data_IF_660658409540
#
_entry.id   IF_660658409540
#
_cell.length_a   1.000
_cell.length_b   1.000
_cell.length_c   1.000
_cell.angle_alpha   90.00
_cell.angle_beta   90.00
_cell.angle_gamma   90.00
#
_symmetry.space_group_name_H-M   'P 1'
#
loop_
_entity.id
_entity.type
_entity.pdbx_description
1 polymer ?
#
# COMPACT_ATOMS: atom_id res chain seq x y z
N UNK A 1 -0.01 10.16 -11.06
CA UNK A 1 -1.28 10.38 -10.72
C UNK A 1 -2.70 10.31 -11.37
N UNK A 2 -3.20 9.17 -11.56
CA UNK A 2 -4.45 9.51 -13.05
C UNK A 2 -5.16 10.58 -12.71
N UNK A 3 -5.79 10.67 -11.47
CA UNK A 3 -7.03 11.71 -11.31
C UNK A 3 -6.31 13.32 -11.01
N UNK A 4 -5.09 13.82 -11.33
CA UNK A 4 -4.59 15.00 -11.25
C UNK A 4 -4.84 15.20 -12.62
N UNK A 5 -4.63 14.20 -13.79
CA UNK A 5 -4.18 14.84 -15.13
C UNK A 5 -5.43 15.21 -16.08
N UNK A 6 -6.06 16.09 -16.13
CA UNK A 6 -6.88 17.03 -16.79
C UNK A 6 -7.46 16.29 -18.08
N UNK A 7 -7.05 15.75 -18.98
CA UNK A 7 -7.29 14.71 -20.23
C UNK A 7 -8.28 13.51 -19.55
N UNK A 8 -7.97 12.99 -18.60
CA UNK A 8 -8.49 11.41 -18.24
C UNK A 8 -9.88 11.40 -18.57
N UNK A 9 -10.60 12.49 -17.81
CA UNK A 9 -11.98 12.95 -17.89
C UNK A 9 -12.41 13.03 -19.15
N UNK A 10 -11.57 13.75 -20.25
CA UNK A 10 -12.30 13.76 -21.64
C UNK A 10 -12.25 13.11 -22.41
N UNK A 11 -10.33 11.69 -22.05
CA UNK A 11 -11.15 10.70 -22.59
C UNK A 11 -12.12 9.38 -22.45
N UNK A 12 -12.14 9.45 -21.14
CA UNK A 12 -13.16 8.41 -20.97
C UNK A 12 -15.22 9.14 -20.45
N UNK A 13 -15.20 10.53 -21.38
CA UNK A 13 -15.78 10.87 -21.58
C UNK A 13 -16.49 10.92 -23.37
N UNK A 14 -15.65 11.14 -24.00
CA UNK A 14 -15.73 10.13 -25.02
C UNK A 14 -15.98 8.82 -25.46
N UNK A 15 -15.98 7.77 -24.83
CA UNK A 15 -16.12 6.45 -24.97
C UNK A 15 -17.49 6.20 -24.79
N UNK A 16 -18.26 6.01 -25.75
CA UNK A 16 -19.73 5.68 -26.18
C UNK A 16 -20.24 4.88 -25.13
N UNK A 17 -21.31 4.94 -24.50
CA UNK A 17 -21.75 4.27 -23.50
C UNK A 17 -22.37 2.80 -23.61
N UNK A 18 -22.44 2.16 -25.24
CA UNK A 18 -22.67 0.95 -25.28
C UNK A 18 -20.98 0.37 -25.37
N UNK A 19 -19.88 0.67 -25.44
CA UNK A 19 -18.91 0.64 -25.20
C UNK A 19 -18.15 0.12 -23.77
N UNK A 20 -18.37 1.51 -23.11
CA UNK A 20 -18.25 1.33 -21.49
C UNK A 20 -18.61 0.00 -20.85
N UNK A 21 -20.23 -0.35 -21.43
CA UNK A 21 -20.75 -1.13 -20.80
C UNK A 21 -19.85 -2.71 -20.90
N UNK A 22 -19.10 -2.88 -22.02
CA UNK A 22 -18.33 -3.89 -22.21
C UNK A 22 -16.70 -3.78 -21.35
N UNK A 23 -16.50 -2.13 -21.21
CA UNK A 23 -15.37 -1.93 -20.79
C UNK A 23 -14.45 -2.40 -19.07
N UNK A 24 -13.87 -3.07 -18.66
CA UNK A 24 -12.93 -2.64 -17.25
C UNK A 24 -12.33 -1.70 -17.33
N UNK A 25 -12.01 -1.02 -16.39
CA UNK A 25 -11.12 -0.38 -16.19
C UNK A 25 -10.20 -0.44 -15.09
N UNK A 26 -8.75 -0.21 -15.26
CA UNK A 26 -8.13 -0.39 -13.96
C UNK A 26 -7.06 1.09 -13.73
N UNK A 27 -7.42 1.29 -12.43
CA UNK A 27 -6.84 2.62 -11.94
C UNK A 27 -5.65 2.27 -10.78
N UNK A 28 -4.31 2.59 -10.87
CA UNK A 28 -3.46 2.83 -9.42
C UNK A 28 -3.56 4.13 -9.30
N UNK A 29 -3.43 4.34 -8.03
CA UNK A 29 -3.54 6.02 -8.00
C UNK A 29 -2.97 6.16 -6.18
N UNK A 30 -2.19 7.12 -5.56
CA UNK A 30 -2.09 7.54 -4.70
C UNK A 30 -3.51 7.71 -3.28
N UNK A 31 -5.16 8.58 -4.55
CA UNK A 31 -5.94 8.54 -3.99
C UNK A 31 -5.51 9.83 -2.71
N UNK A 32 -5.11 10.99 -3.43
CA UNK A 32 -4.69 12.29 -3.02
C UNK A 32 -5.94 13.40 -3.18
N UNK A 33 -6.76 13.11 -4.24
CA UNK A 33 -7.70 14.01 -4.85
C UNK A 33 -8.74 12.61 -5.41
N UNK A 34 -10.04 13.21 -5.16
CA UNK A 34 -11.21 12.71 -5.56
C UNK A 34 -12.18 13.58 -6.52
N UNK A 35 -12.25 12.97 -8.07
CA UNK A 35 -13.12 13.28 -9.32
C UNK A 35 -14.31 12.97 -8.59
N UNK A 36 -14.76 13.38 -8.02
CA UNK A 36 -16.87 12.79 -8.29
C UNK A 36 -17.49 12.96 -9.62
N UNK A 37 -17.23 13.92 -10.20
CA UNK A 37 -17.61 13.71 -11.41
C UNK A 37 -17.14 12.43 -12.54
N UNK A 38 -15.95 12.28 -12.48
CA UNK A 38 -15.32 11.08 -13.30
C UNK A 38 -15.88 9.68 -12.74
N UNK A 39 -15.88 9.31 -10.82
CA UNK A 39 -15.76 8.40 -10.21
C UNK A 39 -17.83 8.46 -10.48
N UNK A 40 -19.02 9.11 -10.77
CA UNK A 40 -20.12 8.83 -11.28
C UNK A 40 -19.80 8.29 -12.27
N UNK A 41 -19.30 8.59 -13.71
CA UNK A 41 -18.93 8.24 -14.69
C UNK A 41 -18.63 6.59 -14.54
N UNK A 42 -18.01 6.19 -13.70
CA UNK A 42 -17.32 4.62 -13.46
C UNK A 42 -18.93 3.27 -13.43
N UNK A 43 -19.82 4.36 -12.87
CA UNK A 43 -21.15 3.82 -13.08
C UNK A 43 -21.51 3.18 -14.26
N UNK A 44 -21.01 3.57 -15.42
CA UNK A 44 -21.51 3.65 -16.89
C UNK A 44 -20.42 2.15 -17.18
N UNK A 45 -19.56 1.64 -16.47
CA UNK A 45 -19.04 0.88 -17.12
C UNK A 45 -18.97 -0.81 -16.68
N UNK A 46 -18.45 -1.59 -17.30
CA UNK A 46 -18.67 -3.24 -16.93
C UNK A 46 -18.31 -3.26 -15.66
N UNK A 47 -17.15 -3.03 -15.62
CA UNK A 47 -16.26 -3.30 -14.13
C UNK A 47 -15.17 -2.04 -13.73
N UNK A 48 -14.75 -1.40 -12.71
CA UNK A 48 -13.37 -0.58 -12.27
C UNK A 48 -12.96 -1.03 -11.48
N UNK A 49 -11.77 -1.16 -11.50
CA UNK A 49 -10.42 -1.57 -10.35
C UNK A 49 -10.24 -0.11 -9.84
N UNK A 50 -9.60 0.16 -8.52
CA UNK A 50 -9.13 0.93 -8.11
C UNK A 50 -8.12 -0.01 -7.39
N UNK A 51 -6.92 0.53 -7.33
CA UNK A 51 -5.67 -0.01 -6.59
C UNK A 51 -5.15 1.74 -5.96
N UNK A 52 -5.83 1.22 -4.83
CA UNK A 52 -5.07 2.38 -3.90
C UNK A 52 -3.57 1.63 -3.54
N UNK A 53 -2.62 2.91 -3.72
CA UNK A 53 -1.21 2.27 -3.34
C UNK A 53 -0.90 3.12 -1.65
N UNK A 54 -0.64 1.99 -0.90
CA UNK A 54 -0.92 2.34 0.89
C UNK A 54 0.57 1.70 1.47
N UNK A 55 1.27 2.00 1.97
CA UNK A 55 2.66 1.61 2.34
C UNK A 55 2.90 1.26 3.83
N UNK A 56 1.69 1.68 4.70
CA UNK A 56 1.54 1.31 5.95
C UNK A 56 0.40 2.09 6.82
N UNK A 57 0.16 2.33 7.88
CA UNK A 57 -0.78 3.61 8.33
C UNK A 57 -0.18 4.73 8.89
N UNK A 58 -0.74 5.45 9.16
CA UNK A 58 -0.47 7.04 9.64
C UNK A 58 0.89 7.49 9.00
N UNK A 59 1.36 7.87 10.39
CA UNK A 59 3.01 7.97 10.19
C UNK A 59 4.08 7.10 9.13
N UNK A 60 3.95 6.11 8.92
CA UNK A 60 4.38 5.12 8.23
C UNK A 60 4.03 5.31 6.86
N UNK A 61 2.77 5.61 6.56
CA UNK A 61 2.49 5.76 5.13
C UNK A 61 3.05 7.46 4.60
N UNK A 62 3.11 8.52 5.88
CA UNK A 62 3.36 9.67 5.63
C UNK A 62 5.01 10.00 5.01
N UNK A 63 5.68 8.81 5.85
CA UNK A 63 6.90 9.04 6.08
C UNK A 63 7.49 8.54 4.42
N UNK A 64 7.13 7.51 3.70
CA UNK A 64 7.37 6.44 3.00
C UNK A 64 6.77 6.91 1.66
N UNK A 65 5.92 7.84 1.89
CA UNK A 65 5.05 8.59 0.44
C UNK A 65 4.88 10.21 0.68
N UNK A 66 6.36 10.75 1.03
CA UNK A 66 6.56 12.05 1.41
C UNK A 66 5.73 13.10 0.50
N UNK A 67 5.20 13.79 1.29
CA UNK A 67 3.97 14.85 0.95
C UNK A 67 2.42 14.25 1.20
N UNK A 68 2.33 12.94 1.38
CA UNK A 68 1.29 12.47 1.65
C UNK A 68 0.77 12.83 2.69
N UNK A 69 -0.85 12.69 2.98
CA UNK A 69 -1.40 12.63 4.65
C UNK A 69 -2.24 11.87 4.73
N UNK A 70 -2.01 10.89 5.91
CA UNK A 70 -2.81 9.56 6.05
C UNK A 70 -4.63 10.17 6.33
N UNK A 71 -4.73 11.25 6.90
CA UNK A 71 -6.22 12.11 6.89
C UNK A 71 -6.64 11.86 5.90
N UNK A 72 -6.06 12.27 4.68
CA UNK A 72 -6.79 12.92 3.21
C UNK A 72 -7.33 11.39 2.73
N UNK A 73 -6.09 10.47 2.64
CA UNK A 73 -6.12 9.17 2.37
C UNK A 73 -7.77 8.36 2.92
N UNK A 74 -7.57 8.35 3.82
CA UNK A 74 -8.48 8.16 4.89
C UNK A 74 -9.86 8.55 4.61
N UNK A 75 -10.15 9.79 4.33
CA UNK A 75 -11.44 10.62 4.32
C UNK A 75 -11.57 9.97 2.50
N UNK A 76 -10.60 10.45 1.91
CA UNK A 76 -10.51 9.78 0.28
C UNK A 76 -11.51 8.42 0.37
N UNK A 77 -11.08 7.32 0.84
CA UNK A 77 -11.59 5.58 1.08
C UNK A 77 -12.62 5.79 1.52
N UNK A 78 -12.95 6.50 2.90
CA UNK A 78 -14.50 6.82 3.23
C UNK A 78 -15.51 7.06 2.06
N UNK A 79 -14.95 8.55 1.25
CA UNK A 79 -16.22 8.81 0.51
C UNK A 79 -16.78 8.33 -0.83
N UNK A 80 -15.60 7.65 -0.71
CA UNK A 80 -15.34 6.70 -2.69
C UNK A 80 -16.34 4.93 -1.66
N UNK A 81 -16.51 4.62 -0.42
CA UNK A 81 -17.05 3.70 -0.20
C UNK A 81 -18.76 4.45 -0.28
N UNK A 82 -18.86 5.29 0.10
CA UNK A 82 -20.28 5.89 0.38
C UNK A 82 -20.90 6.60 -0.67
N UNK A 83 -19.75 6.49 -1.95
CA UNK A 83 -20.57 6.89 -3.18
C UNK A 83 -21.33 5.43 -3.73
N UNK A 84 -21.34 4.28 -3.17
CA UNK A 84 -21.67 3.04 -3.20
C UNK A 84 -21.91 2.78 -4.66
N UNK A 85 -21.02 2.69 -5.17
CA UNK A 85 -20.83 2.76 -7.05
C UNK A 85 -20.55 1.12 -7.08
N UNK A 86 -21.72 0.42 -7.72
CA UNK A 86 -21.75 -1.20 -7.76
C UNK A 86 -20.94 -1.62 -8.13
N UNK A 87 -20.33 -1.85 -9.50
CA UNK A 87 -19.36 -2.32 -10.49
C UNK A 87 -18.01 -1.48 -9.92
N UNK A 88 -17.84 -0.68 -8.87
CA UNK A 88 -16.30 -0.51 -8.89
C UNK A 88 -15.70 -1.49 -7.44
N UNK A 89 -14.63 -1.89 -8.09
CA UNK A 89 -14.04 -2.93 -6.79
C UNK A 89 -12.67 -1.91 -6.30
N UNK A 90 -12.49 -1.85 -4.95
CA UNK A 90 -11.66 -0.58 -4.39
C UNK A 90 -10.13 -2.12 -3.61
N UNK A 91 -9.11 -2.20 -3.85
CA UNK A 91 -8.46 -2.71 -3.43
C UNK A 91 -7.18 -1.78 -2.87
N UNK A 92 -6.32 -2.46 -2.04
CA UNK A 92 -4.98 -1.49 -1.39
C UNK A 92 -3.55 -2.80 -2.48
N UNK A 93 -2.98 -1.49 -2.99
CA UNK A 93 -1.36 -2.13 -3.21
C UNK A 93 -0.26 -1.59 -2.49
N UNK A 94 0.21 -2.77 -1.73
CA UNK A 94 0.97 -2.81 -0.38
C UNK A 94 2.42 -3.43 -0.74
N UNK A 95 3.44 -2.51 -1.24
CA UNK A 95 4.70 -3.13 -1.29
C UNK A 95 5.83 -3.39 -0.05
N UNK A 96 5.21 -4.67 0.16
CA UNK A 96 6.01 -5.61 1.04
C UNK A 96 7.36 -5.52 1.18
N UNK A 97 8.72 -4.40 1.94
CA UNK A 97 9.41 -4.13 2.17
C UNK A 97 10.16 -3.53 3.52
N UNK A 98 11.25 -3.71 3.57
CA UNK A 98 11.53 -3.17 4.88
C UNK A 98 11.44 -2.38 5.86
N UNK A 99 10.96 -0.89 5.17
CA UNK A 99 10.89 -0.17 6.15
C UNK A 99 9.12 0.31 6.11
N UNK A 100 8.35 -0.75 5.80
CA UNK A 100 7.00 -1.03 5.77
C UNK A 100 6.90 -1.90 6.72
N UNK A 101 7.33 -2.83 6.75
CA UNK A 101 7.32 -4.35 7.56
C UNK A 101 6.93 -4.18 8.98
N UNK A 102 7.08 -3.31 9.73
CA UNK A 102 6.05 -3.16 11.46
C UNK A 102 4.75 -2.61 11.21
N UNK A 103 4.43 -2.33 9.80
CA UNK A 103 3.50 -1.26 10.07
C UNK A 103 2.34 -2.74 8.99
N UNK A 104 2.70 -4.05 8.74
CA UNK A 104 1.59 -4.17 8.14
C UNK A 104 0.69 -5.34 8.87
N UNK A 105 0.65 -5.88 10.10
CA UNK A 105 -0.63 -6.13 11.25
C UNK A 105 -1.18 -5.29 11.01
N UNK A 106 -1.02 -4.31 12.00
CA UNK A 106 -1.99 -2.68 12.12
C UNK A 106 -2.71 -2.83 10.44
N UNK A 107 -1.89 -2.49 9.44
CA UNK A 107 -2.50 -1.74 8.09
C UNK A 107 -3.59 -3.05 8.05
N UNK A 108 -3.46 -4.27 8.16
CA UNK A 108 -3.80 -5.26 7.76
C UNK A 108 -5.37 -5.42 8.38
N UNK A 109 -5.20 -5.62 10.15
CA UNK A 109 -6.38 -4.94 10.58
C UNK A 109 -6.98 -4.07 10.22
N UNK A 110 -7.07 -2.58 10.02
CA UNK A 110 -7.43 -1.78 9.87
C UNK A 110 -8.34 -1.61 8.42
N UNK A 111 -7.76 -2.72 7.32
CA UNK A 111 -8.63 -2.40 5.99
C UNK A 111 -9.30 -4.29 6.24
N UNK A 112 -9.17 -5.00 7.15
CA UNK A 112 -9.88 -5.74 7.72
C UNK A 112 -11.61 -5.42 8.66
N UNK A 113 -10.99 -4.39 8.91
CA UNK A 113 -12.62 -3.70 9.36
C UNK A 113 -13.15 -2.81 8.25
N UNK A 114 -12.87 -2.62 7.41
CA UNK A 114 -13.65 -2.19 6.27
C UNK A 114 -13.43 -2.97 5.23
N UNK A 115 -13.49 -4.23 4.93
CA UNK A 115 -13.66 -5.07 4.01
C UNK A 115 -12.92 -4.76 3.28
N UNK A 116 -12.07 -4.34 2.47
CA UNK A 116 -10.89 -3.83 1.36
C UNK A 116 -9.45 -4.67 1.12
N UNK A 117 -9.73 -5.34 0.51
CA UNK A 117 -8.50 -6.68 -0.01
C UNK A 117 -7.07 -5.94 -0.13
N UNK A 118 -6.25 -6.53 0.39
CA UNK A 118 -4.48 -6.17 0.28
C UNK A 118 -3.86 -7.12 -0.45
N UNK A 119 -3.52 -6.33 -1.89
CA UNK A 119 -2.59 -6.87 -2.71
C UNK A 119 -1.21 -6.60 -2.37
N UNK A 120 -0.16 -7.84 -2.20
CA UNK A 120 1.22 -7.50 -2.06
C UNK A 120 1.81 -7.48 -3.05
N UNK A 121 2.93 -7.16 -3.43
CA UNK A 121 4.18 -6.63 -4.22
C UNK A 121 5.43 -7.01 -3.31
N UNK A 122 6.11 -8.37 -3.54
CA UNK A 122 7.29 -7.91 -2.79
C UNK A 122 8.72 -6.96 -4.00
N UNK A 123 8.72 -6.24 -2.97
CA UNK A 123 10.39 -5.26 -3.60
C UNK A 123 11.35 -6.57 -3.73
N UNK A 124 11.56 -6.47 -4.82
CA UNK A 124 12.55 -7.20 -5.16
C UNK A 124 14.12 -5.78 -5.48
N UNK A 125 13.58 -4.68 -6.10
CA UNK A 125 14.61 -3.86 -6.44
C UNK A 125 14.14 -2.36 -5.77
N UNK A 126 14.82 -1.57 -5.06
CA UNK A 126 16.14 -2.02 -4.98
C UNK A 126 16.33 -3.12 -3.71
N UNK A 127 17.56 -3.97 -3.71
CA UNK A 127 18.02 -5.03 -2.95
C UNK A 127 17.91 -4.30 -1.50
N UNK A 128 18.43 -3.37 -1.28
CA UNK A 128 18.55 -2.96 0.52
C UNK A 128 16.60 -2.57 0.78
N UNK A 129 16.34 -2.45 0.27
CA UNK A 129 14.61 -2.18 0.94
C UNK A 129 14.09 -3.36 0.88
N UNK A 130 14.58 -4.71 0.59
CA UNK A 130 13.95 -5.91 0.13
C UNK A 130 13.81 -6.69 1.65
N UNK A 131 13.13 -7.42 1.99
CA UNK A 131 12.74 -8.29 3.40
C UNK A 131 13.78 -8.84 3.74
N UNK A 132 14.92 -9.24 3.23
CA UNK A 132 16.02 -9.99 3.59
C UNK A 132 16.88 -9.10 4.41
N UNK A 133 16.76 -7.65 4.11
CA UNK A 133 17.41 -6.80 5.00
C UNK A 133 16.91 -6.48 6.79
N UNK A 134 15.75 -6.67 7.17
CA UNK A 134 15.11 -7.27 8.28
C UNK A 134 16.17 -8.16 9.15
N UNK A 135 16.06 -7.71 10.37
CA UNK A 135 16.38 -8.97 11.64
C UNK A 135 15.86 -10.14 11.47
N UNK A 136 16.59 -10.98 11.55
CA UNK A 136 15.49 -12.59 11.80
C UNK A 136 14.96 -12.41 12.98
N UNK A 137 15.08 -11.41 13.91
CA UNK A 137 14.14 -11.44 15.07
C UNK A 137 12.68 -10.90 14.76
N UNK A 138 12.49 -9.84 14.08
CA UNK A 138 11.84 -8.99 13.23
C UNK A 138 10.85 -10.39 12.85
N UNK A 139 11.10 -10.96 11.83
CA UNK A 139 10.67 -11.72 10.88
C UNK A 139 10.09 -12.84 12.02
N UNK A 140 10.99 -13.67 12.61
CA UNK A 140 10.24 -14.78 13.68
C UNK A 140 9.04 -13.72 14.66
N UNK A 141 9.02 -12.87 14.92
CA UNK A 141 7.73 -12.15 15.66
C UNK A 141 7.14 -11.84 14.87
N UNK A 142 6.87 -11.80 13.85
CA UNK A 142 5.68 -11.66 12.96
C UNK A 142 5.05 -12.73 12.65
N UNK A 143 5.97 -13.96 12.55
CA UNK A 143 5.53 -15.32 12.05
C UNK A 143 5.13 -15.35 13.36
N UNK A 144 4.81 -15.49 14.38
CA UNK A 144 4.56 -15.71 15.63
C UNK A 144 2.94 -15.06 15.91
N UNK A 145 3.16 -13.44 15.72
CA UNK A 145 1.81 -12.92 15.94
C UNK A 145 1.03 -13.13 15.02
N UNK A 146 1.60 -13.40 13.87
CA UNK A 146 0.34 -14.18 12.44
C UNK A 146 0.00 -15.36 12.66
N UNK A 147 0.31 -16.00 13.22
CA UNK A 147 0.31 -17.76 13.32
C UNK A 147 -1.00 -18.18 13.21
N UNK A 148 -1.40 -17.52 14.21
CA UNK A 148 -3.92 -17.84 14.24
C UNK A 148 -4.74 -16.62 13.23
N UNK A 149 -3.59 -15.74 12.38
CA UNK A 149 -4.74 -15.12 11.58
C UNK A 149 -5.47 -15.42 10.88
N UNK A 150 -7.03 -15.08 10.84
CA UNK A 150 -7.97 -15.37 10.11
C UNK A 150 -8.96 -14.08 9.71
N UNK A 151 -8.65 -12.80 9.85
CA UNK A 151 -8.88 -12.10 9.14
C UNK A 151 -9.41 -12.16 7.56
N UNK A 152 -10.01 -11.05 7.24
CA UNK A 152 -10.32 -10.63 5.36
C UNK A 152 -9.42 -10.89 4.63
N UNK A 153 -8.01 -9.91 5.07
CA UNK A 153 -6.88 -10.19 4.41
C UNK A 153 -5.61 -11.67 4.80
N UNK A 154 -6.67 -12.63 5.17
CA UNK A 154 -5.72 -13.58 5.48
C UNK A 154 -4.58 -14.73 4.28
N UNK A 155 -4.91 -13.81 3.25
CA UNK A 155 -4.26 -14.60 2.01
C UNK A 155 -3.00 -13.38 2.20
N UNK A 156 -3.73 -12.26 2.25
CA UNK A 156 -2.17 -11.28 2.30
C UNK A 156 -1.00 -11.78 3.35
N UNK A 157 -1.77 -11.63 4.81
CA UNK A 157 -0.73 -12.26 5.43
C UNK A 157 0.03 -13.43 5.35
N UNK A 158 -1.00 -14.81 4.33
CA UNK A 158 0.21 -16.13 4.41
C UNK A 158 0.92 -15.75 3.57
N UNK A 159 1.47 -14.95 2.13
CA UNK A 159 2.08 -14.21 1.34
C UNK A 159 3.31 -13.69 1.82
N UNK A 160 2.86 -12.68 3.06
CA UNK A 160 4.37 -12.50 4.01
C UNK A 160 4.76 -12.98 4.37
N UNK A 161 3.91 -14.09 5.26
CA UNK A 161 4.58 -15.40 6.16
C UNK A 161 5.92 -16.01 5.57
N UNK A 162 5.00 -16.50 4.26
CA UNK A 162 6.23 -17.18 3.11
C UNK A 162 7.16 -16.12 2.52
N UNK A 163 7.07 -15.21 2.52
CA UNK A 163 8.14 -14.84 1.61
C UNK A 163 9.21 -14.60 2.91
N UNK A 164 9.14 -14.11 4.37
CA UNK A 164 9.31 -14.03 5.58
C UNK A 164 10.43 -14.77 5.88
N UNK A 165 9.60 -16.32 5.63
CA UNK A 165 9.97 -18.00 6.31
C UNK A 165 11.19 -17.81 4.58
N UNK A 166 10.86 -17.84 3.76
CA UNK A 166 12.12 -17.70 2.32
C UNK A 166 13.52 -17.15 2.81
N UNK A 167 13.01 -15.80 3.42
CA UNK A 167 14.11 -15.50 3.75
C UNK A 167 14.27 -14.87 5.20
N UNK A 168 14.57 -15.78 5.41
CA UNK A 168 14.56 -15.72 7.10
C UNK A 168 15.73 -15.35 7.80
N UNK A 169 16.97 -15.07 7.35
CA UNK A 169 18.24 -14.74 7.72
C UNK A 169 18.16 -13.52 7.61
N UNK A 170 19.13 -12.87 7.69
CA UNK A 170 19.41 -11.06 7.70
C UNK A 170 20.51 -11.41 6.83
N UNK A 171 20.05 -10.10 5.78
CA UNK A 171 21.44 -9.43 4.88
C UNK A 171 22.01 -8.47 5.12
N UNK A 172 23.05 -8.52 6.25
CA UNK A 172 23.73 -7.74 6.94
C UNK A 172 24.39 -5.98 6.00
N UNK A 173 24.21 -7.09 4.55
CA UNK A 173 25.11 -5.87 3.31
C UNK A 173 23.61 -4.89 3.11
N UNK A 174 22.67 -5.69 2.70
CA UNK A 174 21.49 -4.98 2.14
C UNK A 174 21.16 -3.92 3.27
N UNK A 175 20.98 -4.48 4.63
CA UNK A 175 20.74 -4.00 5.99
C UNK A 175 21.90 -2.64 6.09
N UNK A 176 23.08 -2.44 5.92
CA UNK A 176 23.90 -1.39 6.16
C UNK A 176 23.22 0.06 4.81
N UNK A 177 23.11 -0.79 3.96
CA UNK A 177 22.84 -0.31 2.66
C UNK A 177 21.80 0.57 2.64
N UNK A 178 20.32 -0.30 3.21
CA UNK A 178 18.96 0.51 3.89
C UNK A 178 19.23 1.65 4.56
N UNK A 179 20.06 1.75 5.80
CA UNK A 179 20.07 2.20 6.42
C UNK A 179 21.13 3.98 6.19
N UNK A 180 21.71 3.31 5.10
CA UNK A 180 22.45 4.41 4.34
C UNK A 180 21.64 5.42 3.64
N UNK A 181 20.53 4.52 3.03
CA UNK A 181 19.74 5.50 2.04
C UNK A 181 18.24 5.79 2.86
N UNK A 182 18.25 5.29 3.91
CA UNK A 182 16.99 5.95 4.66
C UNK A 182 17.98 7.32 5.69
N UNK A 183 18.93 7.06 6.01
CA UNK A 183 19.51 8.77 6.91
C UNK A 183 19.44 9.84 5.77
N UNK A 184 19.95 9.29 4.76
CA UNK A 184 19.85 10.09 3.22
C UNK A 184 18.57 10.91 2.73
N UNK A 185 17.65 9.95 3.13
CA UNK A 185 16.26 10.99 3.11
C UNK A 185 15.60 11.83 4.13
N UNK A 186 16.25 10.91 5.13
CA UNK A 186 16.01 12.07 6.63
C UNK A 186 16.68 13.48 6.54
N UNK A 187 17.60 13.47 6.34
CA UNK A 187 18.31 14.48 5.84
C UNK A 187 18.31 15.68 4.92
N UNK A 188 17.44 15.17 3.56
CA UNK A 188 16.51 15.66 2.74
C UNK A 188 15.48 16.18 3.32
N UNK A 189 14.75 15.43 4.23
CA UNK A 189 12.97 15.97 4.36
C UNK A 189 13.05 15.99 5.80
N UNK A 190 14.25 16.55 6.21
CA UNK A 190 14.21 17.26 7.69
C UNK A 190 13.07 15.95 9.14
N UNK A 191 13.10 14.62 8.65
CA UNK A 191 12.25 14.20 9.14
C UNK A 191 13.53 12.50 9.74
N UNK A 192 12.50 11.81 10.55
CA UNK A 192 13.31 10.91 11.06
C UNK A 192 13.28 9.53 10.73
N UNK A 193 13.60 8.08 9.91
CA UNK A 193 13.05 6.87 10.12
C UNK A 193 13.39 6.53 11.18
N UNK A 194 14.17 6.55 12.22
CA UNK A 194 14.33 6.18 13.93
C UNK A 194 12.90 6.56 14.48
N UNK A 195 12.05 7.22 14.12
CA UNK A 195 10.25 7.79 15.06
C UNK A 195 10.24 6.57 14.51
N UNK A 196 9.97 5.98 13.21
CA UNK A 196 8.88 5.27 12.56
C UNK A 196 9.13 4.06 12.32
N UNK A 197 10.27 3.23 12.46
CA UNK A 197 10.83 2.20 12.00
C UNK A 197 11.57 1.75 13.07
N UNK A 198 11.11 0.13 14.06
CA UNK A 198 11.20 -0.16 15.39
C UNK A 198 12.86 -0.81 15.20
N UNK A 199 13.54 -0.37 16.09
CA UNK A 199 15.35 -0.39 15.97
C UNK A 199 15.63 -2.12 15.83
N UNK A 200 14.51 -3.09 16.73
CA UNK A 200 14.95 -4.17 15.88
C UNK A 200 13.95 -4.66 15.32
N UNK A 201 13.55 -3.78 14.11
CA UNK A 201 13.67 -4.27 13.17
C UNK A 201 14.88 -4.57 11.89
N UNK A 202 15.72 -3.44 12.43
CA UNK A 202 16.87 -3.39 11.40
C UNK A 202 18.22 -2.88 12.06
N UNK A 203 18.15 -3.29 13.35
CA UNK A 203 19.64 -3.31 14.44
C UNK A 203 19.71 -4.73 14.77
N UNK A 204 20.26 -5.92 14.74
CA UNK A 204 20.55 -7.18 15.84
C UNK A 204 20.94 -6.65 17.11
#
# INVERSE_FOLDING_TARGET
EPFIIPWIQTVIDKIPDEQKKKCILHFTTNLTIVNLGLFENFKKFKEVWLSVSVEGIKETHEYLRYGHKWETLETNIRLIQEMKIPNLILNINHVVQTASYHSIIPMTEYFDDQQIEIHPILLTDPTHFHISSLTKNAKEKFLHDTVRYSGYNKDFIKFVRSASLEHLDQDTTATKQCLDYLQRFDNVRGNSYKEIIPKENIHA
#
